data_IF_162226398726
#
_entry.id   IF_162226398726
#
_cell.length_a   1.000
_cell.length_b   1.000
_cell.length_c   1.000
_cell.angle_alpha   90.00
_cell.angle_beta   90.00
_cell.angle_gamma   90.00
#
_symmetry.space_group_name_H-M   'P 1'
#
loop_
_entity.id
_entity.type
_entity.pdbx_description
1 polymer ?
#
# COMPACT_ATOMS: atom_id res chain seq x y z
N UNK A 1 -1.39 -0.53 -33.23
CA UNK A 1 -2.43 0.65 -32.15
C UNK A 1 -1.45 0.26 -30.80
N UNK A 2 -0.63 1.08 -30.35
CA UNK A 2 0.07 1.06 -29.57
C UNK A 2 -0.63 1.26 -28.01
N UNK A 3 -0.16 -0.12 -27.38
CA UNK A 3 -1.44 -0.07 -25.98
C UNK A 3 -1.26 0.55 -25.15
N UNK A 4 -2.03 1.08 -24.50
CA UNK A 4 -1.82 1.59 -23.19
C UNK A 4 -1.17 0.94 -22.13
N UNK A 5 -0.18 1.66 -21.93
CA UNK A 5 0.64 1.39 -20.74
C UNK A 5 1.03 2.27 -19.37
N UNK A 6 0.24 2.24 -18.81
CA UNK A 6 0.64 2.96 -17.17
C UNK A 6 1.18 1.98 -16.72
N UNK A 7 2.69 2.58 -16.41
CA UNK A 7 3.65 2.25 -16.28
C UNK A 7 3.58 1.43 -14.88
N UNK A 8 3.42 0.04 -15.26
CA UNK A 8 4.05 -1.10 -14.23
C UNK A 8 5.39 -1.37 -14.72
N UNK A 9 5.98 -0.84 -14.53
CA UNK A 9 7.78 -0.70 -14.73
C UNK A 9 7.96 -1.06 -12.85
N UNK A 10 8.86 -2.15 -12.81
CA UNK A 10 9.40 -2.30 -11.46
C UNK A 10 10.27 -1.47 -11.49
N UNK A 11 9.53 0.34 -10.67
CA UNK A 11 10.57 1.38 -10.56
C UNK A 11 12.09 1.17 -9.87
N UNK A 12 12.18 0.17 -8.95
CA UNK A 12 13.44 -0.36 -8.40
C UNK A 12 12.74 -1.85 -7.89
N UNK A 13 14.09 -2.36 -7.10
CA UNK A 13 13.82 -3.61 -6.28
C UNK A 13 13.49 -3.25 -4.90
N UNK A 14 12.14 -3.94 -4.85
CA UNK A 14 11.39 -3.33 -3.76
C UNK A 14 12.27 -4.18 -2.26
N UNK A 15 12.59 -3.65 -1.00
CA UNK A 15 13.29 -4.66 -0.54
C UNK A 15 12.12 -5.09 0.68
N UNK A 16 11.17 -4.80 0.16
CA UNK A 16 9.42 -5.78 0.80
C UNK A 16 8.36 -4.87 0.22
N UNK A 17 7.42 -5.90 0.19
CA UNK A 17 6.46 -5.41 -0.45
C UNK A 17 5.04 -5.74 0.80
N UNK A 18 4.20 -4.50 0.60
CA UNK A 18 3.37 -4.23 1.86
C UNK A 18 1.99 -4.14 1.39
N UNK A 19 1.49 -5.11 1.81
CA UNK A 19 -0.38 -5.37 1.31
C UNK A 19 -1.22 -4.88 2.35
N UNK A 20 -1.89 -3.21 2.24
CA UNK A 20 -2.84 -2.94 2.84
C UNK A 20 -4.31 -3.50 2.77
N UNK A 21 -4.94 -4.39 4.17
CA UNK A 21 -5.90 -5.25 4.40
C UNK A 21 -6.79 -4.53 5.02
N UNK A 22 -8.38 -4.58 5.30
CA UNK A 22 -9.35 -4.31 5.71
C UNK A 22 -9.26 -4.52 6.98
N UNK A 23 -9.21 -4.54 8.13
CA UNK A 23 -9.14 -5.84 9.60
C UNK A 23 -9.25 -6.30 9.83
N UNK A 24 -10.91 -6.14 9.77
CA UNK A 24 -11.94 -7.26 9.89
C UNK A 24 -11.23 -8.62 8.61
N UNK A 25 -10.23 -8.42 7.63
CA UNK A 25 -10.14 -9.52 7.03
C UNK A 25 -8.64 -9.93 7.55
N UNK A 26 -7.99 -9.35 8.29
CA UNK A 26 -6.16 -9.39 8.64
C UNK A 26 -6.13 -10.37 9.14
N UNK A 27 -6.10 -11.24 10.04
CA UNK A 27 -6.56 -12.71 10.53
C UNK A 27 -6.83 -14.18 9.54
N UNK A 28 -8.04 -13.40 8.70
CA UNK A 28 -8.59 -14.62 7.27
C UNK A 28 -7.50 -14.68 6.42
N UNK A 29 -6.62 -13.21 6.24
CA UNK A 29 -5.72 -13.09 5.23
C UNK A 29 -4.24 -13.33 5.61
N UNK A 30 -3.79 -13.55 6.71
CA UNK A 30 -3.15 -14.18 7.56
C UNK A 30 -2.91 -16.04 6.95
N UNK A 31 -4.28 -16.16 7.62
CA UNK A 31 -4.48 -17.65 7.84
C UNK A 31 -4.27 -18.11 5.98
N UNK A 32 -5.04 -17.20 5.17
CA UNK A 32 -5.15 -18.12 3.95
C UNK A 32 -3.62 -18.09 3.30
N UNK A 33 -2.61 -17.01 3.78
CA UNK A 33 -1.40 -16.80 2.99
C UNK A 33 -0.21 -18.28 4.12
N UNK A 34 -0.87 -18.44 5.28
CA UNK A 34 0.11 -19.55 5.79
C UNK A 34 -0.43 -20.65 4.97
N UNK A 35 -1.92 -21.16 5.12
CA UNK A 35 -2.26 -22.51 4.14
C UNK A 35 -1.55 -22.30 3.16
N UNK A 36 -0.93 -21.48 2.23
CA UNK A 36 -0.44 -21.10 0.65
C UNK A 36 0.79 -21.04 1.27
N UNK A 37 1.52 -21.52 1.98
CA UNK A 37 2.91 -21.52 2.74
C UNK A 37 3.81 -20.84 2.62
N UNK A 38 3.04 -19.31 3.46
CA UNK A 38 3.68 -18.37 3.67
C UNK A 38 4.64 -18.50 5.08
N UNK A 39 5.30 -18.47 5.68
CA UNK A 39 5.93 -18.60 6.75
C UNK A 39 5.89 -17.18 8.08
N UNK A 40 4.16 -17.43 8.87
CA UNK A 40 4.30 -15.85 9.73
C UNK A 40 5.48 -15.92 10.48
N UNK A 41 5.68 -14.71 10.91
CA UNK A 41 6.91 -13.82 11.68
C UNK A 41 6.03 -13.04 12.44
N UNK A 42 6.79 -13.28 14.08
CA UNK A 42 5.80 -12.76 14.93
C UNK A 42 6.76 -11.69 15.81
N UNK A 43 7.30 -10.23 14.72
CA UNK A 43 8.10 -9.54 14.85
C UNK A 43 7.12 -8.09 14.83
N UNK A 44 5.75 -8.04 14.33
CA UNK A 44 4.93 -7.17 14.57
C UNK A 44 3.78 -7.56 15.66
N UNK A 45 2.87 -6.09 15.56
CA UNK A 45 1.77 -6.38 16.59
C UNK A 45 0.55 -6.87 15.75
N UNK A 46 -0.39 -7.75 15.81
CA UNK A 46 -1.00 -8.40 14.66
C UNK A 46 -2.20 -7.31 14.43
N UNK A 47 -2.43 -6.43 15.55
CA UNK A 47 -3.48 -5.30 15.13
C UNK A 47 -3.03 -4.24 13.73
N UNK A 48 -1.66 -4.35 13.86
CA UNK A 48 -1.09 -2.95 13.10
C UNK A 48 -0.68 -3.98 12.18
N UNK A 49 -0.28 -5.11 11.82
CA UNK A 49 0.45 -5.73 10.48
C UNK A 49 0.44 -7.33 10.98
N UNK A 50 1.30 -7.87 9.91
CA UNK A 50 1.37 -9.67 10.27
C UNK A 50 2.70 -8.84 8.90
N UNK A 51 3.98 -9.85 9.84
CA UNK A 51 5.02 -10.18 8.16
C UNK A 51 5.27 -11.74 8.02
N UNK A 52 5.72 -11.64 6.65
CA UNK A 52 5.74 -13.54 6.09
C UNK A 52 7.17 -13.53 5.54
N UNK A 53 7.37 -14.47 5.70
CA UNK A 53 8.59 -15.23 4.92
C UNK A 53 8.20 -16.32 3.77
N UNK A 54 8.46 -15.87 2.53
CA UNK A 54 8.15 -16.82 1.71
C UNK A 54 9.54 -17.16 0.34
N UNK A 55 9.74 -18.39 0.34
CA UNK A 55 11.41 -18.49 -0.44
C UNK A 55 12.17 -17.57 -0.09
N UNK A 56 12.03 -17.09 1.52
CA UNK A 56 13.55 -16.55 1.63
C UNK A 56 13.08 -14.39 1.23
N UNK A 57 11.49 -14.28 1.25
CA UNK A 57 11.56 -13.32 0.33
C UNK A 57 10.42 -12.70 1.59
N UNK A 58 10.91 -11.39 2.67
CA UNK A 58 9.78 -11.19 3.43
C UNK A 58 8.80 -9.73 2.57
N UNK A 59 7.88 -9.92 3.25
CA UNK A 59 6.63 -9.21 3.08
C UNK A 59 5.75 -9.02 4.21
N UNK A 60 4.77 -7.96 4.09
CA UNK A 60 4.13 -7.52 4.95
C UNK A 60 2.80 -7.61 4.69
N UNK A 61 1.52 -7.59 5.54
CA UNK A 61 0.19 -7.03 5.31
C UNK A 61 0.37 -5.76 6.76
N UNK A 62 -0.34 -4.48 6.23
CA UNK A 62 -0.58 -3.38 7.21
C UNK A 62 -2.11 -3.44 6.73
N UNK A 63 -2.71 -3.09 8.47
CA UNK A 63 -4.44 -3.09 8.59
C UNK A 63 -4.76 -1.85 8.75
N UNK A 64 -5.80 -1.76 8.26
CA UNK A 64 -6.33 -0.59 8.58
C UNK A 64 -7.83 -0.74 8.62
N UNK A 65 -8.86 0.58 9.26
CA UNK A 65 -10.42 0.13 9.41
C UNK A 65 -11.00 1.89 8.60
N UNK A 66 -12.22 1.55 7.99
CA UNK A 66 -12.39 2.27 7.06
C UNK A 66 -13.53 2.93 7.85
N UNK A 67 -13.41 4.16 7.96
CA UNK A 67 -14.10 5.27 8.86
C UNK A 67 -15.41 5.95 7.74
N UNK A 68 -16.49 6.33 8.95
CA UNK A 68 -17.88 6.83 8.35
C UNK A 68 -17.46 8.03 7.50
N UNK A 69 -16.36 8.86 7.59
CA UNK A 69 -15.94 9.96 6.87
C UNK A 69 -15.31 9.63 5.53
N UNK A 70 -15.25 8.57 4.90
CA UNK A 70 -14.49 7.98 3.63
C UNK A 70 -12.91 7.49 3.97
N UNK A 71 -12.74 8.09 5.45
CA UNK A 71 -11.19 7.96 5.59
C UNK A 71 -10.82 6.71 5.84
N UNK A 72 -9.74 6.00 5.92
CA UNK A 72 -9.28 4.65 6.18
C UNK A 72 -7.83 5.45 7.03
N UNK A 73 -8.16 4.45 8.32
CA UNK A 73 -6.86 4.80 9.22
C UNK A 73 -6.65 3.42 9.87
N UNK A 74 -4.62 3.04 9.96
CA UNK A 74 -4.59 2.18 10.82
C UNK A 74 -4.36 2.45 12.41
N UNK A 75 -4.42 1.24 13.54
CA UNK A 75 -4.33 1.29 14.90
C UNK A 75 -2.85 1.31 15.12
N UNK A 76 -3.13 1.58 16.74
CA UNK A 76 -1.75 1.40 17.60
C UNK A 76 -1.02 2.49 16.86
N UNK A 77 0.22 1.88 17.07
CA UNK A 77 1.53 3.04 16.40
C UNK A 77 1.46 3.53 15.48
N UNK A 78 0.43 4.17 14.67
CA UNK A 78 0.36 4.41 13.10
C UNK A 78 -1.22 5.31 13.22
N UNK A 79 -1.83 5.09 13.99
CA UNK A 79 -3.52 5.78 14.90
C UNK A 79 -3.58 7.27 14.19
N UNK A 80 -2.22 8.02 13.72
CA UNK A 80 -2.09 9.46 13.33
C UNK A 80 -1.94 9.48 12.03
N UNK A 81 -1.68 8.03 11.32
CA UNK A 81 -1.80 7.92 9.65
C UNK A 81 -3.07 8.32 9.13
N UNK A 82 -3.56 9.40 8.35
CA UNK A 82 -4.98 9.33 7.90
C UNK A 82 -4.85 9.02 6.30
N UNK A 83 -5.26 8.30 5.79
CA UNK A 83 -5.69 8.06 4.22
C UNK A 83 -7.13 8.63 3.46
N UNK A 84 -6.88 9.48 2.69
CA UNK A 84 -8.03 10.30 2.38
C UNK A 84 -9.38 9.72 1.76
N UNK A 85 -10.53 9.66 2.04
CA UNK A 85 -11.16 8.68 0.24
C UNK A 85 -10.86 8.83 -0.09
N UNK A 86 -11.28 7.84 -1.11
CA UNK A 86 -10.87 7.17 -2.46
C UNK A 86 -9.28 6.67 -2.68
N UNK A 87 -8.58 6.22 -1.38
CA UNK A 87 -7.57 5.62 -1.05
C UNK A 87 -7.32 4.29 -1.66
N UNK A 88 -8.45 3.67 -0.96
CA UNK A 88 -8.47 2.15 -1.69
C UNK A 88 -10.32 2.55 -1.88
N UNK A 89 -10.09 1.81 -3.01
CA UNK A 89 -11.14 1.84 -4.07
C UNK A 89 -11.43 1.07 -5.03
N UNK A 90 -12.56 0.91 -6.07
CA UNK A 90 -12.55 -0.39 -6.68
C UNK A 90 -11.68 -0.29 -8.28
N UNK A 91 -11.29 0.94 -8.78
CA UNK A 91 -9.99 1.29 -9.89
C UNK A 91 -9.11 -0.15 -9.51
N UNK A 92 -8.59 -0.58 -10.36
CA UNK A 92 -7.67 -1.47 -10.52
C UNK A 92 -6.16 -1.23 -10.62
N UNK A 93 -5.08 -1.58 -10.03
CA UNK A 93 -3.62 -1.39 -10.69
C UNK A 93 -3.85 -2.25 -11.41
N UNK A 94 -2.61 -2.85 -12.36
CA UNK A 94 -2.02 -3.23 -13.19
C UNK A 94 -0.70 -3.94 -13.01
N UNK A 95 -0.22 -5.09 -12.62
CA UNK A 95 1.11 -6.08 -12.36
C UNK A 95 1.07 -7.08 -13.51
N UNK A 96 2.13 -6.88 -14.61
CA UNK A 96 2.37 -7.81 -15.74
C UNK A 96 1.11 -7.99 -16.26
N UNK A 97 -0.26 -6.92 -16.34
CA UNK A 97 -0.79 -6.97 -17.43
C UNK A 97 -2.27 -7.24 -16.59
N UNK A 98 -1.94 -8.00 -15.42
CA UNK A 98 -3.36 -8.59 -14.62
C UNK A 98 -3.53 -7.55 -13.43
N UNK A 99 -5.27 -7.14 -13.65
CA UNK A 99 -5.53 -6.22 -12.96
C UNK A 99 -5.45 -6.46 -11.33
N UNK A 100 -5.00 -5.60 -10.38
CA UNK A 100 -4.59 -6.06 -8.79
C UNK A 100 -5.41 -5.17 -7.89
N UNK A 101 -6.19 -5.05 -6.99
CA UNK A 101 -6.37 -4.20 -5.93
C UNK A 101 -5.36 -3.39 -5.65
N UNK A 102 -5.01 -1.82 -5.92
CA UNK A 102 -4.07 -1.13 -5.47
C UNK A 102 -4.54 0.30 -4.71
N UNK A 103 -3.80 0.77 -3.96
CA UNK A 103 -3.88 2.08 -3.55
C UNK A 103 -4.04 3.55 -4.15
N UNK A 104 -4.97 3.76 -4.78
CA UNK A 104 -5.20 4.92 -5.38
C UNK A 104 -3.77 5.82 -5.99
N UNK A 105 -3.02 6.47 -6.42
CA UNK A 105 -2.33 7.50 -6.98
C UNK A 105 -2.56 8.76 -5.83
N UNK A 106 -3.72 9.27 -5.70
CA UNK A 106 -3.40 10.31 -4.64
C UNK A 106 -3.56 9.65 -3.32
N UNK A 107 -4.29 8.40 -2.91
CA UNK A 107 -3.99 7.72 -1.79
C UNK A 107 -2.41 7.84 -1.28
N UNK A 108 -1.92 7.42 -2.06
CA UNK A 108 -0.25 7.19 -2.01
C UNK A 108 0.26 7.93 -1.55
N UNK A 109 0.25 9.04 -2.65
CA UNK A 109 0.93 10.67 -2.40
C UNK A 109 0.72 11.16 -1.00
N UNK A 110 -0.73 11.12 -0.94
CA UNK A 110 -0.69 11.71 0.39
C UNK A 110 -0.06 10.64 1.95
N UNK A 111 -0.08 9.36 1.65
CA UNK A 111 0.57 8.73 2.67
C UNK A 111 2.04 9.05 2.57
N UNK A 112 2.60 9.65 1.31
CA UNK A 112 3.93 9.64 1.74
C UNK A 112 4.09 11.23 1.98
N UNK A 113 3.36 12.12 2.23
CA UNK A 113 3.11 13.99 2.33
C UNK A 113 3.51 13.69 3.67
N UNK A 114 2.46 12.73 4.25
CA UNK A 114 2.09 13.07 5.44
C UNK A 114 3.55 11.93 6.70
N UNK A 115 4.27 10.84 5.73
CA UNK A 115 5.10 10.07 6.66
C UNK A 115 5.80 10.67 7.75
N UNK A 116 6.14 12.04 7.30
CA UNK A 116 7.77 12.77 8.14
C UNK A 116 7.05 13.52 9.35
N UNK A 117 5.30 13.96 9.53
CA UNK A 117 4.80 14.21 10.34
C UNK A 117 4.31 13.38 11.36
N UNK A 118 4.05 12.09 11.03
CA UNK A 118 3.54 11.16 12.02
C UNK A 118 4.41 11.08 13.61
N UNK A 119 4.20 10.83 14.52
CA UNK A 119 4.37 10.36 15.46
C UNK A 119 5.83 9.05 15.39
N UNK A 120 5.64 8.36 14.44
CA UNK A 120 6.33 7.21 14.16
C UNK A 120 6.88 6.82 12.96
N UNK A 121 6.90 8.67 12.49
CA UNK A 121 7.71 8.84 11.39
C UNK A 121 8.52 8.83 10.87
N UNK A 122 9.27 9.35 9.93
CA UNK A 122 10.99 9.14 9.60
C UNK A 122 11.10 10.58 8.51
N UNK A 123 12.02 10.62 8.40
CA UNK A 123 12.75 11.64 6.87
C UNK A 123 12.40 10.93 6.05
N UNK A 124 12.07 11.70 4.68
CA UNK A 124 12.07 11.28 3.30
C UNK A 124 13.41 10.34 3.08
N UNK A 125 13.80 9.63 2.40
CA UNK A 125 15.19 9.09 1.68
C UNK A 125 15.00 9.23 0.18
N UNK A 126 16.11 9.30 -0.04
CA UNK A 126 16.31 9.94 -1.74
C UNK A 126 15.10 8.76 -2.66
N UNK A 127 14.97 7.71 -2.01
CA UNK A 127 13.43 6.99 -2.88
C UNK A 127 12.12 7.83 -2.60
N UNK A 128 11.54 8.01 -1.39
CA UNK A 128 10.47 8.55 -1.30
C UNK A 128 10.40 10.27 -2.33
N UNK A 129 11.25 10.97 -2.57
CA UNK A 129 11.82 11.78 -2.84
C UNK A 129 11.37 11.82 -4.10
N UNK A 130 11.73 10.64 -4.96
CA UNK A 130 11.56 10.32 -6.52
C UNK A 130 10.27 9.88 -6.66
N UNK A 131 9.59 8.63 -5.90
CA UNK A 131 8.29 8.31 -5.63
C UNK A 131 7.17 9.74 -5.49
N UNK A 132 7.45 10.23 -4.61
CA UNK A 132 6.83 11.61 -4.59
C UNK A 132 6.67 12.32 -6.03
N UNK A 133 7.40 12.42 -6.47
CA UNK A 133 7.52 13.07 -8.07
C UNK A 133 6.73 12.26 -8.71
N UNK A 134 7.10 10.91 -9.29
CA UNK A 134 6.35 10.10 -9.91
C UNK A 134 5.17 10.81 -9.53
N UNK A 135 4.37 10.59 -8.56
CA UNK A 135 2.94 10.25 -8.00
C UNK A 135 2.41 11.72 -8.19
N UNK A 136 3.30 12.67 -7.79
CA UNK A 136 2.75 14.02 -8.32
C UNK A 136 2.11 14.27 -9.90
N UNK A 137 3.31 13.66 -10.81
CA UNK A 137 2.99 13.88 -12.26
C UNK A 137 1.46 12.82 -12.49
N UNK A 138 1.32 11.57 -12.00
CA UNK A 138 0.27 11.38 -12.08
C UNK A 138 -0.55 11.46 -11.38
N UNK A 139 -0.91 11.87 -10.56
CA UNK A 139 -1.87 12.84 -9.75
C UNK A 139 -2.56 14.17 -10.60
N UNK A 140 -1.36 14.49 -11.12
CA UNK A 140 -1.80 15.65 -12.28
C UNK A 140 -2.13 15.51 -13.45
N UNK A 141 -2.29 14.52 -13.76
CA UNK A 141 -2.57 13.97 -15.00
C UNK A 141 -4.42 13.72 -15.21
N UNK A 142 -5.13 14.37 -15.81
CA UNK A 142 -6.56 14.29 -16.47
C UNK A 142 -6.81 12.47 -16.28
N UNK A 143 -7.79 12.04 -16.05
CA UNK A 143 -7.91 10.51 -16.59
C UNK A 143 -7.73 10.66 -18.27
N UNK A 144 -7.16 9.73 -18.72
CA UNK A 144 -7.41 9.25 -19.88
C UNK A 144 -9.19 8.95 -20.53
N UNK A 145 -9.04 9.63 -21.63
CA UNK A 145 -11.17 9.11 -21.97
C UNK A 145 -10.22 7.65 -22.50
N UNK A 146 -11.16 6.52 -22.03
CA UNK A 146 -11.15 5.39 -22.60
C UNK A 146 -11.91 4.70 -23.70
#
# INVERSE_FOLDING_TARGET
MPDEHVLAQVASIHGVVEFWVERPDGERGAAALADAGAVVLDTQPPEESHEFSWDGITFSTACFDAHADGTFRPRGRWSDWVFPAGSFGEAPGHLGGRPVPAMSAPGMLAMKLQFPTLRNGGRWRAKDVRDIATLRDLVARPPQPG
#
